data_IF_243555615735
#
_entry.id   IF_243555615735
#
_cell.length_a   1.000
_cell.length_b   1.000
_cell.length_c   1.000
_cell.angle_alpha   90.00
_cell.angle_beta   90.00
_cell.angle_gamma   90.00
#
_symmetry.space_group_name_H-M   'P 1'
#
loop_
_entity.id
_entity.type
_entity.pdbx_description
1 polymer ?
#
# COMPACT_ATOMS: atom_id res chain seq x y z
N UNK A 1 2.43 11.78 -33.78
CA UNK A 1 2.67 13.07 -33.51
C UNK A 1 3.28 14.05 -34.08
N UNK A 2 4.08 13.47 -35.40
CA UNK A 2 4.61 14.26 -36.56
C UNK A 2 4.22 15.36 -36.61
N UNK A 3 2.90 16.06 -36.71
CA UNK A 3 2.47 17.03 -36.80
C UNK A 3 3.13 18.24 -35.87
N UNK A 4 3.37 17.90 -34.85
CA UNK A 4 3.92 18.87 -33.85
C UNK A 4 5.22 19.38 -34.11
N UNK A 5 6.21 18.71 -34.73
CA UNK A 5 7.34 18.80 -35.18
C UNK A 5 7.51 19.74 -36.24
N UNK A 6 6.31 20.03 -37.22
CA UNK A 6 6.27 20.83 -38.43
C UNK A 6 5.89 22.34 -38.17
N UNK A 7 5.95 23.00 -36.36
CA UNK A 7 5.31 24.03 -35.83
C UNK A 7 6.66 24.23 -36.15
N UNK A 8 6.67 26.00 -36.56
CA UNK A 8 7.85 26.77 -36.75
C UNK A 8 8.44 27.28 -35.35
N UNK A 9 7.85 27.46 -34.76
CA UNK A 9 7.95 27.93 -33.32
C UNK A 9 8.53 26.61 -32.01
N UNK A 10 7.58 25.88 -32.42
CA UNK A 10 7.15 24.97 -30.91
C UNK A 10 8.25 23.58 -31.57
N UNK A 11 8.24 22.99 -33.38
CA UNK A 11 9.09 22.11 -33.39
C UNK A 11 10.05 21.62 -33.27
N UNK A 12 11.16 22.05 -33.05
CA UNK A 12 12.68 21.84 -32.80
C UNK A 12 12.73 21.63 -31.27
N UNK A 13 12.28 22.51 -30.34
CA UNK A 13 12.31 21.46 -29.10
C UNK A 13 11.50 20.65 -29.21
N UNK A 14 10.03 20.02 -29.76
CA UNK A 14 9.37 18.71 -29.80
C UNK A 14 10.22 17.82 -30.14
N UNK A 15 11.09 17.92 -31.69
CA UNK A 15 12.21 17.03 -31.80
C UNK A 15 13.50 16.55 -31.28
N UNK A 16 13.53 17.92 -30.33
CA UNK A 16 14.53 17.69 -29.34
C UNK A 16 14.07 16.62 -28.67
N UNK A 17 12.99 16.80 -27.84
CA UNK A 17 12.29 16.20 -26.70
C UNK A 17 12.47 14.34 -27.16
N UNK A 18 11.73 14.54 -28.67
CA UNK A 18 11.62 13.51 -28.88
C UNK A 18 12.35 12.50 -29.07
N UNK A 19 13.68 12.85 -29.09
CA UNK A 19 14.77 12.37 -29.85
C UNK A 19 15.58 11.85 -28.30
N UNK A 20 15.27 12.59 -26.66
CA UNK A 20 15.20 11.90 -25.63
C UNK A 20 15.16 10.53 -25.06
N UNK A 21 15.97 9.65 -24.41
CA UNK A 21 15.15 8.57 -23.38
C UNK A 21 14.41 8.70 -22.83
N UNK A 22 13.99 9.74 -22.38
CA UNK A 22 12.82 9.80 -21.27
C UNK A 22 11.75 9.63 -22.45
N UNK A 23 11.56 10.07 -23.67
CA UNK A 23 10.29 10.46 -24.55
C UNK A 23 10.46 8.99 -25.35
N UNK A 24 11.15 8.31 -25.82
CA UNK A 24 11.60 7.30 -26.18
C UNK A 24 11.03 6.06 -25.26
N UNK A 25 11.08 6.13 -24.03
CA UNK A 25 10.43 4.99 -22.63
C UNK A 25 8.74 5.22 -22.74
N UNK A 26 8.71 6.78 -22.50
CA UNK A 26 7.11 7.47 -22.64
C UNK A 26 6.35 6.60 -23.63
N UNK A 27 6.63 6.44 -24.52
CA UNK A 27 6.20 5.94 -26.15
C UNK A 27 5.89 4.35 -25.97
N UNK A 28 6.86 3.85 -25.59
CA UNK A 28 6.92 2.40 -24.81
C UNK A 28 6.23 2.00 -23.99
N UNK A 29 5.87 2.66 -22.95
CA UNK A 29 4.69 2.92 -22.00
C UNK A 29 3.43 2.69 -22.81
N UNK A 30 3.08 3.83 -23.47
CA UNK A 30 2.24 4.41 -23.86
C UNK A 30 1.53 2.64 -25.40
N UNK A 31 2.32 2.37 -25.99
CA UNK A 31 2.49 1.50 -26.73
C UNK A 31 1.43 0.33 -25.62
N UNK A 32 2.19 0.23 -24.47
CA UNK A 32 1.11 -0.90 -23.60
C UNK A 32 0.38 -0.59 -23.03
N UNK A 33 -0.48 0.40 -23.15
CA UNK A 33 -1.52 1.43 -22.23
C UNK A 33 -1.33 1.43 -20.65
N UNK A 34 0.19 1.89 -20.34
CA UNK A 34 0.57 1.57 -19.15
C UNK A 34 -0.46 2.85 -18.18
N UNK A 35 -1.55 3.63 -18.44
CA UNK A 35 -2.13 4.25 -17.55
C UNK A 35 -3.46 3.78 -17.44
N UNK A 36 -3.67 2.52 -18.20
CA UNK A 36 -5.18 1.39 -17.87
C UNK A 36 -4.43 0.70 -16.83
N UNK A 37 -3.17 0.09 -16.92
CA UNK A 37 -2.72 -0.85 -15.78
C UNK A 37 -2.65 -0.60 -14.61
N UNK A 38 -1.87 1.07 -14.54
CA UNK A 38 -2.25 2.06 -13.27
C UNK A 38 -3.27 2.28 -12.65
N UNK A 39 -4.41 1.77 -13.35
CA UNK A 39 -6.33 3.09 -13.13
C UNK A 39 -6.11 1.29 -12.42
N UNK A 40 -6.18 0.14 -13.05
CA UNK A 40 -6.68 -1.25 -12.72
C UNK A 40 -5.89 -1.45 -11.31
N UNK A 41 -4.47 -1.05 -11.12
CA UNK A 41 -4.02 -1.19 -9.89
C UNK A 41 -4.35 -0.64 -8.84
N UNK A 42 -4.47 0.84 -9.19
CA UNK A 42 -5.16 1.79 -7.88
C UNK A 42 -6.38 1.22 -7.43
N UNK A 43 -7.10 0.47 -8.64
CA UNK A 43 -8.96 0.75 -8.12
C UNK A 43 -8.71 -1.17 -7.14
N UNK A 44 -7.73 -1.90 -7.56
CA UNK A 44 -7.77 -2.82 -6.61
C UNK A 44 -7.23 -3.25 -5.19
N UNK A 45 -6.14 -2.05 -5.32
CA UNK A 45 -5.10 -1.94 -4.38
C UNK A 45 -6.26 -1.25 -3.42
N UNK A 46 -7.17 0.28 -3.41
CA UNK A 46 -8.26 0.85 -2.87
C UNK A 46 -8.98 -0.38 -2.24
N UNK A 47 -9.41 -1.60 -2.99
CA UNK A 47 -10.20 -2.18 -2.63
C UNK A 47 -9.89 -3.71 -1.72
N UNK A 48 -9.18 -3.72 -1.79
CA UNK A 48 -7.95 -4.76 -0.70
C UNK A 48 -7.80 -4.01 0.49
N UNK A 49 -7.33 -2.71 0.41
CA UNK A 49 -7.36 -1.78 1.65
C UNK A 49 -8.86 -1.94 2.98
N UNK A 50 -9.53 -2.24 2.79
CA UNK A 50 -11.00 -2.51 3.56
C UNK A 50 -10.36 -3.61 3.98
N UNK A 51 -10.35 -4.89 3.63
CA UNK A 51 -10.18 -6.22 4.36
C UNK A 51 -8.98 -5.80 5.34
N UNK A 52 -8.09 -5.25 4.71
CA UNK A 52 -6.54 -4.83 5.34
C UNK A 52 -6.79 -4.09 6.64
N UNK A 53 -7.70 -3.15 6.48
CA UNK A 53 -7.62 -2.33 7.81
C UNK A 53 -8.59 -3.23 8.64
N UNK A 54 -9.53 -4.10 8.63
CA UNK A 54 -10.75 -4.64 8.96
C UNK A 54 -9.83 -5.49 10.07
N UNK A 55 -9.04 -6.49 8.60
CA UNK A 55 -7.97 -7.57 9.82
C UNK A 55 -6.77 -6.54 10.93
N UNK A 56 -6.02 -5.83 10.42
CA UNK A 56 -5.43 -4.23 11.24
C UNK A 56 -6.50 -4.54 12.90
N UNK A 57 -7.61 -3.87 12.58
CA UNK A 57 -8.58 -3.57 13.44
C UNK A 57 -9.19 -4.24 14.79
N UNK A 58 -9.18 -6.17 13.58
CA UNK A 58 -9.45 -7.33 14.59
C UNK A 58 -8.38 -7.45 15.23
N UNK A 59 -6.98 -7.07 14.79
CA UNK A 59 -5.53 -7.95 15.56
C UNK A 59 -5.47 -6.46 16.44
N UNK A 60 -5.56 -5.34 16.35
CA UNK A 60 -5.63 -4.73 17.40
C UNK A 60 -6.82 -5.10 18.67
N UNK A 61 -7.71 -4.85 18.37
CA UNK A 61 -8.98 -6.02 19.47
C UNK A 61 -8.66 -6.78 20.13
N UNK A 62 -7.36 -7.65 19.37
CA UNK A 62 -7.45 -8.66 20.53
C UNK A 62 -6.43 -8.75 20.88
N UNK A 63 -5.58 -8.13 20.74
CA UNK A 63 -3.85 -8.03 21.62
C UNK A 63 -3.73 -6.41 21.99
N UNK A 64 -4.55 -5.49 22.09
CA UNK A 64 -4.47 -4.27 22.92
C UNK A 64 -5.46 -4.44 24.67
N UNK A 65 -5.25 -3.32 24.85
CA UNK A 65 -5.99 -3.29 26.48
C UNK A 65 -6.75 -1.92 25.76
N UNK A 66 -8.18 -2.47 26.49
CA UNK A 66 -9.26 -0.85 26.10
C UNK A 66 -8.40 0.55 26.33
N UNK A 67 -7.50 0.60 27.25
CA UNK A 67 -7.23 2.24 27.27
C UNK A 67 -5.99 2.23 26.09
N UNK A 68 -5.57 1.12 25.70
CA UNK A 68 -4.62 1.34 24.32
C UNK A 68 -5.69 1.64 23.12
N UNK A 69 -6.74 1.13 22.50
CA UNK A 69 -7.75 1.34 21.54
C UNK A 69 -8.20 2.54 21.99
N UNK A 70 -8.68 2.90 23.05
CA UNK A 70 -9.09 4.24 23.32
C UNK A 70 -8.15 5.36 23.24
N UNK A 71 -6.58 5.48 23.22
CA UNK A 71 -5.92 6.25 22.93
C UNK A 71 -5.71 6.30 21.39
N UNK A 72 -5.97 4.81 20.14
CA UNK A 72 -5.75 4.96 19.35
C UNK A 72 -7.34 5.73 18.59
N UNK A 73 -8.02 5.51 19.32
CA UNK A 73 -9.52 6.19 18.94
C UNK A 73 -9.80 7.61 18.49
N UNK A 74 -8.82 7.99 19.98
CA UNK A 74 -8.82 9.59 20.35
C UNK A 74 -7.86 9.72 19.27
N UNK A 75 -7.01 9.24 18.87
CA UNK A 75 -5.84 9.85 17.77
C UNK A 75 -6.55 9.57 16.03
N UNK A 76 -7.56 8.89 16.05
CA UNK A 76 -8.08 8.64 14.90
C UNK A 76 -8.87 9.88 14.34
N UNK A 77 -9.58 10.05 15.64
CA UNK A 77 -10.79 10.92 15.89
C UNK A 77 -10.15 12.30 15.37
N UNK A 78 -9.32 12.77 16.04
CA UNK A 78 -8.53 14.01 15.71
C UNK A 78 -7.89 13.99 14.22
N UNK A 79 -7.41 13.06 13.49
CA UNK A 79 -6.72 13.12 12.44
C UNK A 79 -8.54 13.47 11.46
N UNK A 80 -9.78 12.23 11.71
CA UNK A 80 -10.81 12.45 11.03
C UNK A 80 -12.18 12.77 11.99
N UNK A 81 -12.28 14.28 11.81
CA UNK A 81 -13.45 14.08 12.77
C UNK A 81 -14.71 13.53 13.21
N UNK A 82 -15.17 12.91 13.63
CA UNK A 82 -16.63 12.02 13.42
C UNK A 82 -16.32 10.79 12.68
N UNK A 83 -15.05 10.13 12.55
CA UNK A 83 -15.12 8.75 12.08
C UNK A 83 -15.41 7.67 12.70
N UNK A 84 -14.78 7.68 13.93
CA UNK A 84 -14.99 7.12 15.48
C UNK A 84 -16.42 6.29 15.49
N UNK A 85 -17.79 7.28 15.64
CA UNK A 85 -18.63 7.01 15.62
C UNK A 85 -19.47 6.10 14.71
N UNK A 86 -18.75 6.22 13.76
CA UNK A 86 -19.08 5.48 12.34
C UNK A 86 -18.78 4.30 12.05
N UNK A 87 -16.97 4.07 12.36
CA UNK A 87 -16.61 2.90 12.11
C UNK A 87 -16.51 1.84 13.66
N UNK A 88 -17.29 1.67 14.44
CA UNK A 88 -18.49 1.08 14.79
C UNK A 88 -17.68 0.22 15.94
N UNK A 89 -16.53 0.75 16.14
CA UNK A 89 -15.17 -0.12 17.00
C UNK A 89 -15.76 -1.09 18.07
N UNK A 90 -16.59 -0.49 19.36
CA UNK A 90 -16.96 -1.43 20.07
C UNK A 90 -18.02 -2.68 19.56
N UNK A 91 -18.46 -2.64 18.61
CA UNK A 91 -19.29 -3.50 17.65
C UNK A 91 -18.13 -4.80 17.12
N UNK A 92 -16.90 -3.78 16.89
CA UNK A 92 -16.06 -4.77 16.12
C UNK A 92 -15.41 -5.53 17.52
N UNK A 93 -15.13 -5.18 18.34
CA UNK A 93 -14.24 -5.48 19.92
C UNK A 93 -14.86 -6.63 19.88
N UNK A 94 -16.28 -6.59 20.26
CA UNK A 94 -17.61 -7.70 21.02
C UNK A 94 -17.56 -8.49 19.61
N UNK A 95 -17.04 -8.34 18.37
CA UNK A 95 -17.19 -9.63 17.51
C UNK A 95 -15.39 -9.83 16.82
N UNK A 96 -14.49 -9.33 17.09
CA UNK A 96 -13.36 -9.81 16.80
C UNK A 96 -12.79 -10.62 16.28
N UNK A 97 -13.53 -11.96 16.71
CA UNK A 97 -12.85 -13.07 16.52
C UNK A 97 -13.79 -13.30 15.10
N UNK A 98 -15.02 -13.20 14.63
CA UNK A 98 -15.46 -13.22 13.74
C UNK A 98 -15.41 -12.23 12.42
N UNK A 99 -15.63 -11.03 12.82
CA UNK A 99 -14.96 -9.77 11.60
C UNK A 99 -13.71 -10.30 11.60
N UNK A 100 -12.27 -10.44 12.63
CA UNK A 100 -11.08 -11.25 12.11
C UNK A 100 -10.93 -12.12 10.98
N UNK A 101 -12.01 -13.15 10.86
CA UNK A 101 -12.00 -14.16 10.33
C UNK A 101 -12.39 -13.97 9.07
N UNK A 102 -13.90 -13.03 8.91
CA UNK A 102 -14.16 -12.81 7.41
C UNK A 102 -13.67 -11.77 6.68
N UNK A 103 -13.01 -11.06 7.49
CA UNK A 103 -11.83 -10.10 7.41
C UNK A 103 -10.60 -10.71 6.50
N UNK A 104 -9.95 -11.53 7.28
CA UNK A 104 -8.73 -12.03 7.22
C UNK A 104 -9.30 -13.49 5.82
N UNK A 105 -10.18 -13.85 5.59
CA UNK A 105 -10.92 -14.60 4.10
C UNK A 105 -10.72 -13.69 3.22
N UNK A 106 -10.99 -12.33 3.09
CA UNK A 106 -11.53 -11.43 1.90
C UNK A 106 -9.97 -10.76 1.29
N UNK A 107 -9.50 -11.00 2.62
CA UNK A 107 -8.32 -10.07 2.83
C UNK A 107 -7.28 -11.12 2.04
N UNK A 108 -7.24 -12.20 2.11
CA UNK A 108 -6.56 -12.82 1.38
C UNK A 108 -7.17 -13.40 -0.17
N UNK A 109 -8.25 -13.60 -0.55
CA UNK A 109 -8.89 -13.55 -1.47
C UNK A 109 -8.32 -12.07 -2.27
N UNK A 110 -8.58 -11.42 -1.94
CA UNK A 110 -8.65 -10.33 -2.83
C UNK A 110 -6.88 -9.53 -2.81
N UNK A 111 -6.06 -10.03 -1.70
CA UNK A 111 -4.73 -9.96 -1.80
C UNK A 111 -4.11 -10.86 -2.83
N UNK A 112 -4.21 -12.22 -2.89
CA UNK A 112 -3.89 -12.55 -3.75
C UNK A 112 -4.42 -12.88 -5.50
N UNK A 113 -5.63 -12.09 -5.46
CA UNK A 113 -6.23 -11.31 -6.66
C UNK A 113 -5.13 -10.20 -7.23
N UNK A 114 -4.96 -8.70 -6.10
CA UNK A 114 -3.81 -8.05 -6.36
C UNK A 114 -2.46 -8.30 -6.69
N UNK A 115 -1.93 -8.91 -6.17
CA UNK A 115 -0.87 -9.43 -6.43
C UNK A 115 -0.44 -10.46 -7.71
N UNK A 116 -1.76 -11.17 -8.21
CA UNK A 116 -1.73 -11.43 -9.87
C UNK A 116 -1.93 -10.35 -10.53
N UNK A 117 -2.39 -9.44 -10.33
CA UNK A 117 -2.89 -8.17 -11.33
C UNK A 117 -1.40 -7.66 -11.29
N UNK A 118 -1.09 -7.45 -10.22
CA UNK A 118 0.26 -6.69 -10.03
C UNK A 118 1.02 -7.47 -11.35
N UNK A 119 1.30 -8.43 -10.47
CA UNK A 119 2.11 -9.29 -11.86
C UNK A 119 1.95 -9.33 -13.19
N UNK A 120 0.80 -9.84 -13.72
CA UNK A 120 0.04 -9.18 -15.14
C UNK A 120 0.39 -7.99 -15.53
N UNK A 121 0.17 -7.04 -14.55
CA UNK A 121 0.36 -5.94 -14.78
C UNK A 121 1.78 -5.18 -15.21
N UNK A 122 2.55 -5.73 -14.89
CA UNK A 122 4.21 -5.94 -14.93
C UNK A 122 4.50 -6.18 -15.78
N UNK A 123 4.32 -8.08 -15.70
CA UNK A 123 4.41 -8.39 -17.53
C UNK A 123 4.10 -8.10 -19.00
N UNK A 124 2.96 -6.88 -18.95
CA UNK A 124 2.62 -6.53 -19.38
C UNK A 124 3.20 -4.97 -20.23
N UNK A 125 3.74 -4.19 -19.06
CA UNK A 125 4.95 -3.37 -19.01
C UNK A 125 5.92 -3.85 -19.83
N UNK A 126 6.24 -5.11 -19.45
CA UNK A 126 7.70 -5.40 -20.10
C UNK A 126 7.43 -6.52 -21.37
N UNK A 127 6.41 -6.44 -21.65
CA UNK A 127 5.90 -7.42 -23.00
C UNK A 127 6.25 -8.61 -22.96
N UNK A 128 5.70 -9.80 -21.44
CA UNK A 128 6.00 -10.91 -21.54
C UNK A 128 4.31 -11.13 -20.89
N UNK A 129 3.75 -10.63 -21.41
CA UNK A 129 2.41 -11.00 -21.54
C UNK A 129 1.61 -12.42 -21.95
N UNK A 130 2.32 -12.99 -23.01
CA UNK A 130 2.78 -14.52 -23.74
C UNK A 130 3.34 -15.12 -23.00
N UNK A 131 3.77 -14.92 -21.77
CA UNK A 131 4.85 -16.34 -20.97
C UNK A 131 3.27 -16.78 -20.22
N UNK A 132 2.75 -18.21 -20.33
CA UNK A 132 2.02 -18.87 -20.17
C UNK A 132 2.01 -19.94 -18.85
N UNK A 133 2.08 -19.48 -17.18
CA UNK A 133 2.31 -20.35 -16.68
C UNK A 133 1.49 -21.49 -16.57
N UNK A 134 2.46 -22.82 -16.36
CA UNK A 134 2.17 -23.92 -16.70
C UNK A 134 0.91 -24.65 -15.86
N UNK A 135 0.83 -24.01 -15.09
CA UNK A 135 0.17 -24.41 -14.02
C UNK A 135 -1.00 -23.44 -13.25
N UNK A 136 -1.90 -23.16 -13.51
CA UNK A 136 -3.06 -21.68 -13.17
C UNK A 136 -2.79 -22.01 -10.91
N UNK A 137 -3.25 -23.13 -10.66
CA UNK A 137 -2.75 -23.58 -9.14
C UNK A 137 -1.47 -23.34 -8.71
N UNK A 138 -0.52 -23.65 -8.80
CA UNK A 138 0.99 -22.93 -8.76
C UNK A 138 0.91 -21.71 -8.72
N UNK A 139 0.71 -20.95 -9.34
CA UNK A 139 0.55 -19.59 -9.71
C UNK A 139 0.15 -18.79 -8.99
N UNK A 140 -1.28 -19.11 -8.54
CA UNK A 140 -1.97 -18.60 -6.88
C UNK A 140 -1.17 -18.94 -5.66
N UNK A 141 -0.51 -20.37 -5.35
CA UNK A 141 -0.01 -20.51 -4.65
C UNK A 141 1.08 -19.69 -4.29
N UNK A 142 1.95 -19.27 -5.20
CA UNK A 142 2.77 -18.18 -5.59
C UNK A 142 3.00 -17.11 -4.91
N UNK A 143 1.68 -16.75 -5.53
CA UNK A 143 0.79 -15.50 -5.32
C UNK A 143 0.57 -15.25 -3.45
N UNK A 144 0.10 -16.11 -3.53
CA UNK A 144 -0.36 -16.41 -1.79
C UNK A 144 1.17 -16.35 -1.00
N UNK A 145 2.32 -17.17 -1.25
CA UNK A 145 3.41 -17.13 -0.61
C UNK A 145 4.19 -15.88 -0.65
N UNK A 146 4.08 -14.99 -1.70
CA UNK A 146 4.69 -13.70 -1.97
C UNK A 146 3.48 -12.56 -1.03
N UNK A 147 2.03 -12.85 -1.04
CA UNK A 147 1.72 -11.82 -0.31
C UNK A 147 1.42 -12.11 1.08
N UNK A 148 1.78 -13.24 1.81
CA UNK A 148 2.44 -13.48 3.12
C UNK A 148 3.64 -13.01 3.24
N UNK A 149 4.73 -13.06 2.63
CA UNK A 149 5.83 -12.71 2.44
C UNK A 149 5.67 -10.93 2.45
N UNK A 150 5.11 -10.46 1.70
CA UNK A 150 5.10 -9.09 1.68
C UNK A 150 3.82 -8.23 3.14
N UNK A 151 3.04 -9.06 3.81
CA UNK A 151 2.69 -8.62 5.27
C UNK A 151 3.90 -9.27 6.17
N UNK A 152 4.69 -9.92 5.81
CA UNK A 152 6.42 -10.22 7.20
C UNK A 152 6.79 -9.11 6.92
N UNK A 153 7.05 -8.88 6.02
CA UNK A 153 7.93 -8.04 5.05
C UNK A 153 7.20 -6.19 5.82
N UNK A 154 6.22 -6.27 5.72
CA UNK A 154 5.22 -5.05 6.72
C UNK A 154 5.34 -4.87 8.14
N UNK A 155 5.06 -6.26 8.52
CA UNK A 155 5.12 -6.48 9.99
C UNK A 155 6.57 -6.08 10.61
N UNK A 156 7.69 -6.71 10.22
CA UNK A 156 9.02 -6.25 10.25
C UNK A 156 9.37 -5.36 10.24
N UNK A 157 9.53 -4.54 9.01
CA UNK A 157 9.57 -2.89 9.09
C UNK A 157 8.70 -1.96 10.24
N UNK A 158 7.64 -2.66 10.75
CA UNK A 158 6.29 -1.86 11.76
C UNK A 158 7.35 -2.26 13.64
N UNK A 159 8.11 -3.00 13.33
CA UNK A 159 8.92 -3.98 14.52
C UNK A 159 9.66 -3.29 14.76
N UNK A 160 10.53 -3.16 13.62
CA UNK A 160 12.03 -2.07 13.09
C UNK A 160 11.83 -1.13 13.54
N UNK A 161 10.64 -0.55 12.77
CA UNK A 161 10.52 1.50 13.68
C UNK A 161 10.24 1.52 14.92
N UNK A 162 9.36 0.83 15.45
CA UNK A 162 8.75 0.28 16.87
C UNK A 162 10.14 0.54 17.91
N UNK A 163 11.25 -0.45 17.62
CA UNK A 163 12.46 -0.67 18.21
C UNK A 163 13.14 0.61 18.53
N UNK A 164 13.20 0.85 17.02
CA UNK A 164 13.98 2.60 16.32
C UNK A 164 13.32 3.68 17.82
N UNK A 165 12.33 3.91 17.16
CA UNK A 165 11.96 5.05 18.20
C UNK A 165 11.93 4.86 19.71
N UNK A 166 11.43 3.67 20.08
CA UNK A 166 11.90 3.37 21.31
C UNK A 166 12.92 3.62 22.01
N UNK A 167 14.04 3.22 21.18
CA UNK A 167 15.72 3.76 21.55
C UNK A 167 15.96 4.92 21.09
N UNK A 168 15.50 5.69 20.02
CA UNK A 168 15.47 7.36 19.78
C UNK A 168 15.30 7.69 21.62
N UNK A 169 13.82 7.59 21.95
CA UNK A 169 13.29 7.99 23.23
C UNK A 169 14.28 7.68 24.42
N UNK A 170 14.58 6.30 24.49
CA UNK A 170 16.20 6.26 25.20
C UNK A 170 17.00 6.63 25.37
N UNK A 171 17.69 7.22 24.46
CA UNK A 171 18.78 8.34 24.00
C UNK A 171 18.52 9.25 24.25
N UNK A 172 17.37 10.01 24.22
CA UNK A 172 17.00 11.22 24.23
C UNK A 172 16.90 11.76 25.71
N UNK A 173 15.72 11.02 26.38
CA UNK A 173 16.05 10.63 27.85
C UNK A 173 17.40 11.04 28.93
N UNK A 174 18.55 10.03 28.01
CA UNK A 174 19.38 9.74 28.88
C UNK A 174 20.71 11.21 28.42
N UNK A 175 20.27 11.86 27.35
CA UNK A 175 20.94 13.11 26.74
C UNK A 175 20.31 14.38 27.51
N UNK A 176 18.88 14.17 28.50
CA UNK A 176 18.29 15.12 29.14
C UNK A 176 17.47 15.79 27.93
N UNK A 177 17.00 15.37 27.21
CA UNK A 177 16.19 16.58 26.26
C UNK A 177 14.95 16.16 26.89
N UNK A 178 14.00 16.95 27.36
CA UNK A 178 12.79 16.79 27.92
C UNK A 178 11.95 17.03 26.72
N UNK A 179 11.20 15.55 27.02
CA UNK A 179 9.68 14.96 26.19
C UNK A 179 8.62 16.17 25.43
N UNK A 180 8.62 17.48 25.95
CA UNK A 180 7.85 18.43 25.76
C UNK A 180 8.71 19.67 25.48
N UNK A 181 10.04 19.79 25.31
CA UNK A 181 10.46 20.56 24.79
C UNK A 181 10.23 21.19 23.30
N UNK A 182 10.92 22.48 22.97
CA UNK A 182 10.85 22.37 21.04
C UNK A 182 11.55 21.57 20.33
N UNK A 183 12.17 20.22 20.92
CA UNK A 183 13.18 18.74 20.46
C UNK A 183 12.76 17.69 20.52
N UNK A 184 11.72 17.77 21.03
CA UNK A 184 10.99 16.46 21.43
C UNK A 184 9.60 16.38 20.39
N UNK A 185 9.07 17.29 19.27
CA UNK A 185 8.38 17.03 18.84
C UNK A 185 8.51 16.17 17.20
N UNK A 186 9.88 16.06 16.88
CA UNK A 186 10.11 15.13 15.87
C UNK A 186 10.04 13.99 16.10
#
# INVERSE_FOLDING_TARGET
MDWLKKLPVIGPLVARLMETHAWRSYERLDRVHWARLAAAITFISFLALFPLIAVGAAIAAALLSDKQLDTIKDKLADQVPGISDQLGIDGLVANAGTVGLVAGALLLFTGVGWVGSLRECLRAVWELDDVQEANPVVAKVKDAVLLVGLGGAGLATLAVSTVGSTAVGWTADQIGIPEGGAGGIL
#
